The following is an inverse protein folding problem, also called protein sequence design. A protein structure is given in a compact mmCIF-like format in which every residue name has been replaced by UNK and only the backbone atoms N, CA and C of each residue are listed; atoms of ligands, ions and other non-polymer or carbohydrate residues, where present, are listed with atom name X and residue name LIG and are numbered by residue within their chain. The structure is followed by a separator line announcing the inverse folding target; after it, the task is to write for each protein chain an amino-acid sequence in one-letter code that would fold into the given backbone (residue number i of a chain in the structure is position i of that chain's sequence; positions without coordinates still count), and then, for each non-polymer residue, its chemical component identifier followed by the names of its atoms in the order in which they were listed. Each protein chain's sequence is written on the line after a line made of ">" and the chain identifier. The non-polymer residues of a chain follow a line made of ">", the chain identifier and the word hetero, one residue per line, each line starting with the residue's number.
data_IF_762499625872
#
_entry.id   IF_762499625872
#
_cell.length_a   1.000
_cell.length_b   1.000
_cell.length_c   1.000
_cell.angle_alpha   90.00
_cell.angle_beta   90.00
_cell.angle_gamma   90.00
#
_symmetry.space_group_name_H-M   'P 1'
#
loop_
_entity.id
_entity.type
_entity.pdbx_description
1 polymer ?
#
# COMPACT_ATOMS: atom_id res chain seq x y z
N UNK A 1 8.77 -38.76 25.59
CA UNK A 1 8.72 -38.53 24.41
C UNK A 1 9.44 -39.61 23.58
N UNK A 2 8.69 -40.31 22.62
CA UNK A 2 9.39 -41.43 21.72
C UNK A 2 10.55 -40.93 21.20
N UNK A 3 11.52 -41.64 21.43
CA UNK A 3 12.75 -40.80 19.94
C UNK A 3 11.81 -40.86 18.82
N UNK A 4 12.39 -39.36 17.66
CA UNK A 4 11.84 -39.92 16.33
C UNK A 4 12.19 -41.13 15.65
N UNK A 5 11.56 -41.62 14.29
CA UNK A 5 12.03 -42.97 14.12
C UNK A 5 12.98 -42.62 13.09
N UNK A 6 13.89 -43.41 12.75
CA UNK A 6 14.99 -43.31 11.70
C UNK A 6 14.49 -42.72 11.07
N UNK A 7 15.44 -41.49 10.18
CA UNK A 7 15.25 -40.66 8.84
C UNK A 7 15.13 -41.22 7.56
N UNK A 8 13.87 -41.53 7.01
CA UNK A 8 13.53 -41.83 5.94
C UNK A 8 14.35 -41.27 4.57
N UNK A 9 14.39 -41.60 3.50
CA UNK A 9 14.96 -40.79 1.94
C UNK A 9 13.77 -39.58 1.62
N UNK A 10 12.14 -40.11 1.85
CA UNK A 10 11.41 -38.77 1.96
C UNK A 10 11.77 -37.42 2.51
N UNK A 11 12.58 -37.71 3.65
CA UNK A 11 12.88 -37.22 5.35
C UNK A 11 14.22 -36.06 4.82
N UNK A 12 14.98 -36.76 4.15
CA UNK A 12 16.04 -35.99 3.77
C UNK A 12 16.09 -35.27 2.24
N UNK A 13 15.10 -35.86 1.73
CA UNK A 13 14.98 -34.83 0.39
C UNK A 13 13.60 -33.97 1.39
N UNK A 14 13.00 -33.65 1.97
CA UNK A 14 12.42 -32.53 2.37
C UNK A 14 13.30 -31.79 2.96
N UNK A 15 14.18 -32.41 3.77
CA UNK A 15 15.51 -31.28 4.63
C UNK A 15 16.03 -30.34 3.15
N UNK A 16 16.64 -31.14 2.43
CA UNK A 16 17.20 -30.49 0.94
C UNK A 16 16.32 -29.48 0.40
N UNK A 17 15.09 -29.55 0.65
CA UNK A 17 14.57 -28.26 0.37
C UNK A 17 14.11 -27.30 1.08
N UNK A 18 14.03 -27.36 2.68
CA UNK A 18 13.93 -26.62 3.77
C UNK A 18 15.11 -25.65 3.44
N UNK A 19 16.79 -26.48 3.36
CA UNK A 19 17.93 -26.00 3.34
C UNK A 19 17.89 -25.02 2.38
N UNK A 20 17.35 -25.33 0.87
CA UNK A 20 16.86 -24.28 -0.15
C UNK A 20 16.66 -23.09 -0.19
N UNK A 21 15.05 -23.22 0.70
CA UNK A 21 14.06 -22.19 1.12
C UNK A 21 14.54 -21.39 2.00
N UNK A 22 15.42 -21.98 3.58
CA UNK A 22 15.99 -21.22 4.12
C UNK A 22 16.98 -20.40 3.64
N UNK A 23 17.67 -20.67 2.67
CA UNK A 23 19.22 -19.81 1.84
C UNK A 23 18.74 -18.77 1.65
N UNK A 24 17.31 -18.70 0.52
CA UNK A 24 16.60 -18.11 0.01
C UNK A 24 16.11 -16.99 0.38
N UNK A 25 15.45 -17.40 1.49
CA UNK A 25 14.72 -16.62 2.79
C UNK A 25 15.52 -15.26 2.94
N UNK A 26 17.06 -16.18 3.96
CA UNK A 26 17.94 -15.51 4.61
C UNK A 26 18.50 -14.46 3.21
N UNK A 27 18.70 -14.78 2.35
CA UNK A 27 19.34 -14.21 1.19
C UNK A 27 18.22 -13.07 0.58
N UNK A 28 17.02 -13.04 0.95
CA UNK A 28 15.87 -12.03 0.66
C UNK A 28 15.85 -10.94 1.94
N UNK A 29 16.14 -11.31 2.82
CA UNK A 29 16.34 -10.59 4.34
C UNK A 29 17.81 -9.62 4.31
N UNK A 30 19.18 -10.32 3.60
CA UNK A 30 20.37 -9.31 3.86
C UNK A 30 20.24 -8.36 2.50
N UNK A 31 19.38 -9.01 1.45
CA UNK A 31 19.06 -8.18 0.56
C UNK A 31 18.01 -6.79 0.70
N UNK A 32 17.01 -6.87 1.48
CA UNK A 32 15.95 -6.25 2.65
C UNK A 32 16.77 -5.28 3.04
N UNK A 33 18.11 -5.62 4.42
CA UNK A 33 18.81 -5.26 5.20
C UNK A 33 19.44 -3.95 4.66
N UNK A 34 20.39 -4.50 3.65
CA UNK A 34 21.36 -3.74 2.65
C UNK A 34 20.97 -2.45 2.14
N UNK A 35 19.53 -2.15 2.15
CA UNK A 35 18.54 -1.17 1.55
C UNK A 35 18.17 -0.36 2.61
N UNK A 36 18.21 -0.39 3.87
CA UNK A 36 17.85 -0.08 5.09
C UNK A 36 18.48 0.43 6.25
N UNK A 37 18.34 1.22 6.91
CA UNK A 37 19.24 2.13 8.30
C UNK A 37 18.30 1.72 9.57
N UNK A 38 19.16 1.83 10.48
CA UNK A 38 18.64 2.20 12.10
C UNK A 38 17.80 0.72 12.10
N UNK A 39 16.67 0.72 12.70
CA UNK A 39 16.28 -0.47 13.60
C UNK A 39 15.84 -1.57 12.56
N UNK A 40 14.87 -1.15 11.51
CA UNK A 40 14.94 -1.81 10.59
C UNK A 40 15.56 -2.75 10.02
N UNK A 41 16.83 -2.23 9.74
CA UNK A 41 18.08 -2.66 9.39
C UNK A 41 18.65 -3.96 10.03
N UNK A 42 18.55 -3.58 11.33
CA UNK A 42 19.04 -4.21 12.85
C UNK A 42 18.12 -5.79 12.39
N UNK A 43 16.31 -5.32 12.68
CA UNK A 43 15.86 -6.34 12.51
C UNK A 43 15.75 -7.53 11.29
N UNK A 44 16.16 -6.60 10.49
CA UNK A 44 16.35 -7.61 9.18
C UNK A 44 17.69 -8.60 9.34
N UNK A 45 18.85 -7.95 9.27
CA UNK A 45 19.61 -8.71 9.98
C UNK A 45 19.19 -10.16 10.58
N UNK A 46 18.93 -9.57 11.67
CA UNK A 46 18.05 -10.69 13.02
C UNK A 46 17.89 -11.45 12.46
N UNK A 47 16.58 -11.04 11.50
CA UNK A 47 15.84 -12.48 10.74
C UNK A 47 16.72 -13.37 9.87
N UNK A 48 17.44 -12.68 8.65
CA UNK A 48 19.00 -12.84 8.20
C UNK A 48 19.72 -14.35 8.95
N UNK A 49 19.89 -13.69 10.08
CA UNK A 49 21.26 -14.90 10.98
C UNK A 49 20.00 -15.48 11.98
N UNK A 50 18.89 -15.69 11.81
CA UNK A 50 17.82 -16.48 12.13
C UNK A 50 17.43 -17.67 11.13
N UNK A 51 17.47 -17.53 9.77
CA UNK A 51 17.40 -18.65 8.77
C UNK A 51 18.76 -19.25 8.65
N UNK A 52 20.00 -18.68 9.02
CA UNK A 52 21.21 -19.28 9.17
C UNK A 52 21.53 -20.29 10.15
N UNK A 53 20.41 -20.09 10.98
CA UNK A 53 20.80 -21.49 12.42
C UNK A 53 19.95 -22.47 11.82
N UNK A 54 18.69 -22.19 11.01
CA UNK A 54 18.20 -23.23 10.48
C UNK A 54 18.56 -23.64 9.47
N UNK A 55 18.94 -23.27 8.64
CA UNK A 55 20.39 -24.05 7.30
C UNK A 55 21.28 -24.64 8.07
N UNK A 56 21.99 -24.42 9.17
CA UNK A 56 22.95 -25.00 10.24
C UNK A 56 22.12 -26.25 10.67
N UNK A 57 20.75 -26.46 11.17
CA UNK A 57 20.20 -27.59 12.04
C UNK A 57 19.67 -28.71 10.58
N UNK A 58 19.58 -28.38 9.58
CA UNK A 58 19.01 -28.49 8.14
C UNK A 58 20.49 -29.41 7.46
N UNK A 59 21.84 -28.61 7.60
CA UNK A 59 22.83 -29.04 7.03
C UNK A 59 23.64 -30.51 8.30
N UNK A 60 23.13 -30.02 9.28
CA UNK A 60 23.60 -31.31 10.39
C UNK A 60 22.67 -32.33 10.15
N UNK A 61 21.93 -32.55 10.34
CA UNK A 61 20.83 -33.40 9.75
C UNK A 61 20.99 -34.29 8.58
N UNK A 62 21.58 -33.44 7.39
CA UNK A 62 21.87 -34.07 6.21
C UNK A 62 23.39 -34.83 6.30
N UNK A 63 23.90 -34.54 7.02
CA UNK A 63 25.34 -34.98 7.48
C UNK A 63 26.24 -33.74 6.24
N UNK A 64 26.05 -32.67 6.66
CA UNK A 64 26.71 -32.51 5.37
C UNK A 64 25.77 -31.57 4.03
N UNK A 65 26.81 -30.93 2.70
CA UNK A 65 26.10 -30.55 2.39
C UNK A 65 25.20 -31.39 0.48
N UNK A 66 24.35 -31.41 0.26
CA UNK A 66 23.91 -32.60 -0.68
C UNK A 66 24.44 -32.46 -2.03
N UNK A 67 24.54 -33.71 -2.50
CA UNK A 67 25.71 -33.66 -3.59
C UNK A 67 24.26 -32.84 -5.29
N UNK A 68 23.28 -32.80 -4.63
CA UNK A 68 22.13 -31.98 -5.69
C UNK A 68 20.94 -31.29 -4.89
N UNK A 69 21.04 -30.05 -4.96
CA UNK A 69 19.76 -29.52 -4.15
C UNK A 69 18.37 -29.17 -5.24
N UNK A 70 17.78 -29.43 -4.71
CA UNK A 70 16.41 -29.29 -5.55
C UNK A 70 16.17 -27.48 -5.64
N UNK A 71 15.38 -27.36 -6.87
CA UNK A 71 14.99 -26.03 -7.08
C UNK A 71 14.32 -25.08 -5.84
N UNK A 72 14.79 -23.83 -5.90
CA UNK A 72 13.83 -23.31 -4.96
C UNK A 72 12.53 -22.99 -5.06
N UNK A 73 11.44 -22.71 -4.37
CA UNK A 73 10.25 -22.44 -5.04
C UNK A 73 9.96 -21.52 -5.55
N UNK A 74 9.09 -21.35 -7.08
CA UNK A 74 8.60 -20.58 -7.40
C UNK A 74 8.55 -19.34 -7.02
N UNK A 75 7.28 -19.23 -5.54
CA UNK A 75 7.47 -18.07 -5.01
C UNK A 75 8.54 -17.40 -4.17
N UNK A 76 9.69 -18.05 -4.05
CA UNK A 76 10.74 -17.20 -3.70
C UNK A 76 11.83 -16.71 -4.12
N UNK A 77 11.38 -17.92 -5.41
CA UNK A 77 12.38 -16.73 -7.06
C UNK A 77 11.81 -15.71 -7.41
N UNK A 78 9.81 -15.53 -7.49
CA UNK A 78 9.50 -14.06 -7.60
C UNK A 78 9.67 -13.25 -6.43
N UNK A 79 9.68 -14.02 -5.02
CA UNK A 79 9.74 -12.82 -3.85
C UNK A 79 11.39 -12.64 -4.09
N UNK A 80 12.39 -12.66 -4.52
CA UNK A 80 13.60 -12.00 -4.63
C UNK A 80 14.02 -11.74 -5.74
N UNK A 81 13.17 -11.61 -6.89
CA UNK A 81 12.97 -10.48 -8.15
C UNK A 81 12.31 -9.36 -7.81
N UNK A 82 11.16 -9.94 -6.78
CA UNK A 82 10.39 -8.55 -6.65
C UNK A 82 11.41 -7.71 -5.57
N UNK A 83 11.99 -8.45 -4.58
CA UNK A 83 12.72 -7.33 -3.97
C UNK A 83 14.40 -6.32 -4.75
N UNK A 84 14.53 -7.00 -5.38
CA UNK A 84 15.86 -6.55 -6.27
C UNK A 84 14.88 -5.04 -6.88
N UNK A 85 13.64 -5.88 -7.64
CA UNK A 85 13.05 -4.45 -8.41
C UNK A 85 12.14 -3.35 -7.76
N UNK A 86 11.59 -3.59 -6.97
CA UNK A 86 10.18 -3.15 -5.85
C UNK A 86 10.56 -3.06 -4.94
N UNK A 87 10.45 -1.88 -3.86
CA UNK A 87 11.17 -1.59 -2.41
C UNK A 87 10.75 -2.71 -1.54
N UNK A 88 10.91 -2.59 -0.64
CA UNK A 88 10.97 -3.42 0.89
C UNK A 88 9.26 -4.01 1.51
N UNK A 89 8.82 -2.72 0.88
CA UNK A 89 7.19 -3.12 1.61
C UNK A 89 7.07 -4.30 0.63
N UNK A 90 6.50 -4.38 -0.87
CA UNK A 90 6.21 -5.61 -1.25
C UNK A 90 7.08 -6.70 -0.94
N UNK A 91 8.06 -6.74 -0.67
CA UNK A 91 8.48 -7.89 -0.34
C UNK A 91 8.32 -8.49 1.40
N UNK A 92 8.33 -7.52 2.07
CA UNK A 92 7.67 -7.74 3.73
C UNK A 92 6.18 -8.35 3.38
N UNK A 93 5.34 -7.51 2.76
CA UNK A 93 3.77 -8.32 2.70
C UNK A 93 3.68 -9.83 1.68
N UNK A 94 4.68 -10.19 0.87
CA UNK A 94 5.20 -11.28 0.03
C UNK A 94 5.21 -11.94 1.24
N UNK A 95 7.01 -11.90 1.64
CA UNK A 95 7.15 -12.58 2.77
C UNK A 95 6.54 -13.52 4.19
N UNK A 96 5.53 -12.55 4.78
CA UNK A 96 4.61 -12.53 5.38
C UNK A 96 3.55 -13.80 5.12
N UNK A 97 3.23 -13.92 3.42
CA UNK A 97 2.31 -14.74 2.89
C UNK A 97 3.48 -15.80 3.04
N UNK A 98 4.53 -15.71 2.90
CA UNK A 98 5.58 -17.28 2.95
C UNK A 98 5.85 -17.92 3.65
N UNK A 99 5.63 -16.90 5.00
CA UNK A 99 6.16 -17.57 6.09
C UNK A 99 4.76 -18.11 7.09
N UNK A 100 3.47 -17.43 6.71
CA UNK A 100 2.23 -18.15 7.08
C UNK A 100 2.11 -19.54 6.91
N UNK A 101 2.90 -20.05 5.70
CA UNK A 101 2.54 -21.28 5.00
C UNK A 101 3.62 -22.73 5.68
N UNK A 102 4.71 -21.90 7.09
CA UNK A 102 5.72 -23.06 7.32
C UNK A 102 5.43 -23.66 7.72
N UNK A 103 5.75 -25.30 7.35
CA UNK A 103 5.22 -26.43 7.94
C UNK A 103 5.84 -26.80 8.87
N UNK A 104 6.57 -26.03 9.68
CA UNK A 104 7.60 -26.42 10.75
C UNK A 104 7.00 -26.64 11.96
N UNK A 105 5.49 -26.52 12.15
CA UNK A 105 4.69 -27.11 13.31
C UNK A 105 4.46 -28.17 13.59
N UNK A 106 4.45 -29.07 12.20
CA UNK A 106 4.54 -30.54 11.63
C UNK A 106 5.40 -31.34 11.15
N UNK A 107 6.64 -30.39 11.57
CA UNK A 107 7.78 -31.21 11.09
C UNK A 107 8.28 -32.35 12.19
N UNK A 108 8.25 -33.36 12.41
CA UNK A 108 9.19 -33.99 13.22
C UNK A 108 10.20 -33.97 13.78
N UNK A 109 11.47 -33.27 12.93
CA UNK A 109 12.44 -33.03 12.74
C UNK A 109 12.72 -31.64 12.60
N UNK A 110 12.22 -30.96 13.34
CA UNK A 110 12.19 -29.57 13.50
C UNK A 110 11.92 -29.44 15.18
N UNK A 111 13.47 -28.40 15.58
CA UNK A 111 13.25 -28.04 17.03
C UNK A 111 12.02 -27.06 17.32
N UNK A 112 11.77 -27.29 18.63
CA UNK A 112 11.07 -26.64 19.12
C UNK A 112 11.31 -24.71 19.09
N UNK A 113 12.71 -24.81 19.07
CA UNK A 113 13.11 -22.98 19.07
C UNK A 113 12.51 -23.08 17.39
N UNK A 114 13.17 -23.73 16.43
CA UNK A 114 12.60 -23.30 15.28
C UNK A 114 10.95 -22.88 14.97
N UNK A 115 10.23 -23.97 15.44
CA UNK A 115 9.08 -23.97 15.65
C UNK A 115 8.65 -22.36 15.87
N UNK A 116 8.92 -21.83 16.98
CA UNK A 116 8.65 -20.79 17.69
C UNK A 116 9.11 -19.77 17.01
N UNK A 117 10.70 -19.66 16.11
CA UNK A 117 11.59 -18.49 15.94
C UNK A 117 10.25 -18.10 14.72
N UNK A 118 9.97 -19.44 13.73
CA UNK A 118 9.29 -19.14 12.82
C UNK A 118 7.92 -18.33 12.89
N UNK A 119 7.06 -18.15 14.37
CA UNK A 119 5.99 -17.56 14.62
C UNK A 119 6.78 -16.32 15.05
N UNK A 120 7.58 -16.15 15.39
CA UNK A 120 7.80 -14.60 15.64
C UNK A 120 8.49 -13.90 14.63
N UNK A 121 9.35 -14.65 13.55
CA UNK A 121 9.51 -14.19 12.23
C UNK A 121 8.16 -14.02 11.61
N UNK A 122 7.26 -14.57 11.46
CA UNK A 122 5.93 -13.85 10.57
C UNK A 122 5.33 -12.82 11.56
N UNK A 123 5.46 -12.67 12.76
CA UNK A 123 4.93 -11.36 13.62
C UNK A 123 5.43 -10.04 13.61
N UNK A 124 6.76 -10.33 13.27
CA UNK A 124 7.64 -9.28 12.69
C UNK A 124 8.02 -8.85 11.28
N UNK A 125 7.74 -9.71 10.80
CA UNK A 125 7.62 -8.68 9.30
C UNK A 125 6.37 -8.66 9.12
N UNK A 126 5.07 -8.92 9.37
CA UNK A 126 3.51 -8.97 9.37
C UNK A 126 3.76 -6.89 10.44
N UNK A 127 4.98 -6.66 11.36
CA UNK A 127 4.81 -5.74 11.87
C UNK A 127 5.62 -4.46 10.84
N UNK A 128 6.99 -4.92 10.26
CA UNK A 128 7.56 -4.54 9.45
C UNK A 128 6.33 -3.49 8.19
N UNK A 129 5.62 -5.05 7.40
CA UNK A 129 4.78 -4.58 6.57
C UNK A 129 3.66 -3.53 7.04
N UNK A 130 2.79 -3.80 8.35
CA UNK A 130 1.68 -2.65 8.53
C UNK A 130 2.40 -1.77 8.87
N UNK A 131 3.98 -1.40 9.24
CA UNK A 131 4.55 0.06 9.32
C UNK A 131 4.78 0.21 8.20
N UNK A 132 5.55 -0.30 7.14
CA UNK A 132 5.19 0.26 5.58
C UNK A 132 4.02 0.57 4.68
N UNK A 133 3.00 -0.06 5.22
CA UNK A 133 2.14 0.43 5.12
C UNK A 133 0.94 1.50 5.30
N UNK A 134 1.44 2.17 6.89
CA UNK A 134 1.29 3.53 7.24
C UNK A 134 2.05 4.21 6.22
N UNK A 135 2.97 4.05 5.99
CA UNK A 135 3.96 5.23 5.52
C UNK A 135 3.35 5.19 4.14
N UNK A 136 2.61 4.29 3.42
CA UNK A 136 2.14 4.34 2.07
C UNK A 136 0.87 4.82 1.60
N UNK A 137 -0.02 4.67 2.64
CA UNK A 137 -1.66 4.49 2.76
C UNK A 137 -2.23 5.69 2.21
N UNK A 138 -1.61 7.10 2.03
CA UNK A 138 -2.36 8.08 1.95
C UNK A 138 -2.09 8.34 0.03
N UNK A 139 -0.53 8.22 -0.63
CA UNK A 139 -0.18 8.66 -1.61
C UNK A 139 -0.02 7.20 -2.59
N UNK A 140 -0.20 6.35 -2.14
CA UNK A 140 -0.16 4.82 -3.15
C UNK A 140 -1.83 4.67 -3.67
N UNK A 141 -2.42 4.61 -2.48
CA UNK A 141 -4.23 4.72 -2.85
C UNK A 141 -4.58 5.27 -3.73
N UNK A 142 -4.18 6.84 -3.20
CA UNK A 142 -4.53 7.78 -4.81
C UNK A 142 -4.01 7.56 -5.86
N UNK A 143 -3.09 7.17 -6.35
CA UNK A 143 -2.45 7.36 -7.13
C UNK A 143 -2.65 5.56 -7.73
N UNK A 144 -2.86 4.74 -7.35
CA UNK A 144 -3.72 3.39 -8.15
C UNK A 144 -5.10 3.39 -8.41
N UNK A 145 -5.79 4.37 -7.52
CA UNK A 145 -7.15 4.71 -7.67
C UNK A 145 -7.52 5.62 -8.87
N UNK A 146 -6.45 6.41 -9.10
CA UNK A 146 -6.36 7.74 -9.83
C UNK A 146 -5.92 6.68 -11.64
N UNK A 147 -5.21 5.55 -11.54
CA UNK A 147 -4.63 4.95 -12.61
C UNK A 147 -5.63 3.97 -13.44
N UNK A 148 -5.99 3.53 -11.95
CA UNK A 148 -7.04 2.23 -12.84
C UNK A 148 -8.68 2.65 -12.87
N UNK A 149 -8.81 4.31 -12.39
CA UNK A 149 -10.08 5.25 -12.68
C UNK A 149 -10.22 5.58 -14.30
N UNK A 150 -8.64 6.49 -14.68
CA UNK A 150 -8.24 6.55 -16.02
C UNK A 150 -8.54 5.50 -17.28
N UNK A 151 -8.29 3.95 -16.70
CA UNK A 151 -8.47 2.85 -17.20
C UNK A 151 -9.79 2.53 -17.67
N UNK A 152 -10.36 2.54 -16.69
CA UNK A 152 -11.73 1.77 -16.96
C UNK A 152 -12.85 3.17 -17.47
N UNK A 153 -12.47 4.02 -16.98
CA UNK A 153 -13.58 5.25 -17.34
C UNK A 153 -13.26 5.01 -18.86
N UNK A 154 -11.76 5.70 -19.75
CA UNK A 154 -11.43 5.56 -20.65
C UNK A 154 -11.55 4.85 -21.99
N UNK A 155 -11.63 3.18 -21.26
CA UNK A 155 -12.23 2.26 -21.85
C UNK A 155 -13.67 2.36 -22.21
N UNK A 156 -14.18 2.33 -20.93
CA UNK A 156 -15.86 2.94 -21.60
C UNK A 156 -16.58 3.60 -22.53
N UNK A 157 -15.40 4.70 -22.77
CA UNK A 157 -15.94 5.84 -23.54
C UNK A 157 -15.06 5.58 -24.92
N UNK A 158 -14.19 4.57 -25.30
CA UNK A 158 -13.60 4.54 -26.44
C UNK A 158 -14.28 3.15 -26.89
N UNK A 159 -14.71 2.58 -25.80
CA UNK A 159 -16.01 0.92 -26.40
C UNK A 159 -17.27 1.41 -26.64
N UNK A 160 -17.69 2.31 -25.65
CA UNK A 160 -19.12 3.25 -26.38
C UNK A 160 -19.06 3.68 -27.77
N UNK A 161 -18.83 5.01 -27.93
CA UNK A 161 -18.29 5.52 -28.95
C UNK A 161 -17.67 4.44 -30.35
N UNK A 162 -16.57 3.60 -30.24
CA UNK A 162 -16.75 2.79 -31.23
C UNK A 162 -17.63 1.71 -31.44
N UNK A 163 -18.40 1.35 -30.51
CA UNK A 163 -19.38 0.45 -31.19
C UNK A 163 -20.74 1.19 -31.97
N UNK A 164 -20.63 2.14 -32.00
CA UNK A 164 -21.52 3.45 -32.98
C UNK A 164 -21.35 3.05 -34.20
N UNK A 165 -19.88 2.59 -34.67
CA UNK A 165 -19.11 2.67 -36.05
C UNK A 165 -18.83 3.69 -36.58
N UNK A 166 -18.50 4.90 -35.88
CA UNK A 166 -17.75 6.46 -36.49
C UNK A 166 -16.19 5.58 -36.77
N UNK A 167 -15.90 6.59 -37.91
CA UNK A 167 -14.73 6.75 -38.15
C UNK A 167 -13.52 7.13 -36.90
N UNK A 168 -12.41 5.87 -37.21
CA UNK A 168 -11.41 5.79 -36.27
C UNK A 168 -10.79 6.94 -35.22
N UNK A 169 -10.83 8.52 -36.10
CA UNK A 169 -10.27 9.81 -35.82
C UNK A 169 -11.42 10.12 -34.59
N UNK A 170 -12.93 9.41 -34.97
CA UNK A 170 -13.50 10.15 -33.64
C UNK A 170 -13.13 9.26 -32.56
N UNK A 171 -13.16 8.16 -32.55
CA UNK A 171 -12.74 7.54 -31.08
C UNK A 171 -11.84 7.96 -30.48
N UNK A 172 -10.62 8.25 -31.53
CA UNK A 172 -9.26 8.56 -31.00
C UNK A 172 -9.66 10.31 -30.22
N UNK A 173 -10.36 10.68 -31.08
CA UNK A 173 -10.50 11.85 -30.60
C UNK A 173 -11.71 12.13 -28.81
N UNK A 174 -12.46 11.51 -29.35
CA UNK A 174 -13.05 10.98 -28.07
C UNK A 174 -12.48 10.43 -27.08
N UNK A 175 -11.56 9.88 -27.09
CA UNK A 175 -10.42 9.21 -25.70
C UNK A 175 -9.63 9.95 -25.48
N UNK A 176 -9.02 10.77 -26.28
CA UNK A 176 -8.16 12.27 -25.76
C UNK A 176 -8.81 13.00 -25.18
N UNK A 177 -10.14 13.43 -25.34
CA UNK A 177 -10.70 14.43 -25.11
C UNK A 177 -11.03 13.83 -23.75
N UNK A 178 -11.76 12.69 -23.27
CA UNK A 178 -12.16 11.87 -22.35
C UNK A 178 -10.86 11.86 -20.80
N UNK A 179 -9.50 11.63 -21.42
CA UNK A 179 -8.73 11.38 -20.51
C UNK A 179 -8.18 13.22 -20.50
N UNK A 180 -8.01 13.83 -20.72
CA UNK A 180 -8.40 15.52 -20.12
C UNK A 180 -9.38 15.52 -19.86
N UNK A 181 -10.23 15.81 -20.17
CA UNK A 181 -11.74 16.02 -19.15
C UNK A 181 -11.57 15.47 -17.88
N UNK A 182 -11.05 14.11 -17.56
CA UNK A 182 -11.28 13.34 -16.56
C UNK A 182 -9.81 13.47 -15.87
N UNK A 183 -8.32 14.01 -16.10
CA UNK A 183 -7.47 14.23 -15.73
C UNK A 183 -7.58 15.62 -14.96
N UNK A 184 -8.23 16.50 -15.29
CA UNK A 184 -8.33 17.63 -15.31
C UNK A 184 -9.81 17.98 -14.11
N UNK A 185 -10.16 16.93 -13.69
CA UNK A 185 -12.05 16.78 -13.12
C UNK A 185 -11.00 16.24 -12.07
N UNK A 186 -10.26 14.76 -12.27
CA UNK A 186 -9.64 14.82 -10.86
C UNK A 186 -8.45 15.01 -10.39
N UNK A 187 -7.62 16.42 -10.78
CA UNK A 187 -6.91 17.01 -10.20
C UNK A 187 -7.45 18.08 -9.42
N UNK A 188 -8.29 18.68 -10.22
CA UNK A 188 -8.97 19.68 -9.73
C UNK A 188 -9.94 19.44 -8.28
N UNK A 189 -10.51 18.03 -8.21
CA UNK A 189 -11.36 17.32 -6.98
C UNK A 189 -9.80 17.40 -6.13
N UNK A 190 -8.54 16.84 -6.53
CA UNK A 190 -7.80 16.67 -5.55
C UNK A 190 -7.98 17.69 -4.65
N UNK A 191 -7.69 19.10 -5.86
CA UNK A 191 -6.78 20.01 -4.76
C UNK A 191 -8.40 20.68 -3.84
N UNK A 192 -8.96 20.72 -4.55
CA UNK A 192 -10.26 21.40 -3.47
C UNK A 192 -10.32 20.46 -2.13
N UNK A 193 -10.32 19.05 -2.42
CA UNK A 193 -10.33 18.02 -1.41
C UNK A 193 -9.26 18.20 0.01
N UNK A 194 -7.62 18.73 -0.66
CA UNK A 194 -6.88 19.24 -0.19
C UNK A 194 -6.88 20.27 0.90
N UNK A 195 -7.69 21.54 -0.13
CA UNK A 195 -7.55 22.79 0.32
C UNK A 195 -8.96 22.27 1.61
N UNK A 196 -10.18 22.08 1.37
CA UNK A 196 -10.88 22.17 2.13
C UNK A 196 -10.40 21.34 3.42
N UNK A 197 -9.61 20.45 3.69
CA UNK A 197 -9.58 19.65 4.88
C UNK A 197 -8.28 20.84 5.31
N UNK A 198 -7.82 21.56 5.17
CA UNK A 198 -6.67 22.56 5.76
C UNK A 198 -8.13 23.36 6.16
N UNK A 199 -8.53 23.96 5.45
CA UNK A 199 -9.75 24.97 5.73
C UNK A 199 -10.23 24.34 7.23
N UNK A 200 -10.79 23.22 7.30
CA UNK A 200 -11.57 22.56 8.10
C UNK A 200 -10.21 22.47 9.45
N UNK A 201 -8.99 21.95 9.11
CA UNK A 201 -8.17 21.82 10.48
C UNK A 201 -7.90 23.16 10.95
N UNK A 202 -7.62 24.28 10.30
CA UNK A 202 -7.09 25.49 10.62
C UNK A 202 -8.59 26.51 11.32
N UNK A 203 -9.95 25.91 10.81
CA UNK A 203 -10.95 26.16 11.56
C UNK A 203 -11.37 25.47 13.43
N UNK A 204 -9.91 24.33 13.45
CA UNK A 204 -10.23 24.00 14.79
C UNK A 204 -9.24 24.08 15.74
N UNK A 205 -7.71 24.57 14.85
CA UNK A 205 -6.48 25.39 15.67
C UNK A 205 -7.57 26.20 16.65
N UNK A 206 -6.71 26.25 18.19
CA UNK A 206 -6.63 27.31 19.04
C UNK A 206 -6.37 28.56 18.31
N UNK A 207 -7.60 29.39 18.24
CA UNK A 207 -7.13 30.67 17.83
C UNK A 207 -6.28 31.72 18.88
N UNK A 208 -5.28 31.94 18.76
CA UNK A 208 -4.53 33.31 19.69
C UNK A 208 -4.71 34.18 20.41
N UNK A 209 -6.44 34.38 20.29
CA UNK A 209 -7.37 35.22 20.69
C UNK A 209 -7.46 34.44 22.70
N UNK A 210 -7.21 33.45 22.39
CA UNK A 210 -6.75 32.93 23.83
C UNK A 210 -6.06 33.20 24.25
N UNK A 211 -4.82 33.28 24.22
CA UNK A 211 -3.20 33.59 24.74
C UNK A 211 -2.76 34.99 24.89
N UNK A 212 -3.49 36.14 24.63
CA UNK A 212 -3.48 37.06 24.63
C UNK A 212 -4.04 37.84 25.30
N UNK A 213 -5.18 37.22 25.87
CA UNK A 213 -6.45 37.52 26.57
C UNK A 213 -6.27 36.33 28.54
N UNK A 214 -5.28 35.20 28.36
CA UNK A 214 -4.61 35.00 29.25
C UNK A 214 -4.54 35.75 31.00
N UNK A 215 -3.61 36.83 30.24
CA UNK A 215 -3.12 37.14 31.49
C UNK A 215 -4.00 38.40 32.36
N UNK A 216 -5.34 38.47 31.26
CA UNK A 216 -6.20 39.79 31.58
C UNK A 216 -7.95 39.02 32.22
N UNK A 217 -7.93 37.76 32.00
CA UNK A 217 -9.00 36.85 32.17
C UNK A 217 -8.68 36.48 34.08
N UNK A 218 -10.25 37.02 35.03
CA UNK A 218 -10.51 36.64 36.11
C UNK A 218 -10.42 35.23 35.82
N UNK A 219 -9.87 34.16 35.38
CA UNK A 219 -10.40 32.88 35.60
C UNK A 219 -9.82 32.13 37.18
N UNK A 220 -11.03 31.05 37.59
CA UNK A 220 -10.79 30.67 38.28
C UNK A 220 -10.28 28.88 37.47
N UNK A 221 -9.57 28.22 37.88
CA UNK A 221 -8.91 27.28 37.77
C UNK A 221 -10.25 26.23 36.95
N UNK A 222 -11.55 26.49 37.66
CA UNK A 222 -12.57 25.29 37.21
C UNK A 222 -13.25 25.86 36.21
N UNK A 223 -13.34 27.21 35.13
CA UNK A 223 -13.65 27.72 34.12
C UNK A 223 -12.87 27.28 32.83
N UNK A 224 -11.03 27.44 33.10
CA UNK A 224 -10.20 27.16 32.55
C UNK A 224 -10.05 25.79 32.47
N UNK A 225 -10.32 24.77 33.11
CA UNK A 225 -10.65 23.27 33.05
C UNK A 225 -11.83 22.79 31.89
N UNK A 226 -13.08 23.58 32.04
CA UNK A 226 -13.84 23.97 31.28
C UNK A 226 -13.39 23.76 29.72
N UNK A 227 -12.70 24.58 29.56
CA UNK A 227 -11.82 25.00 27.89
C UNK A 227 -10.90 24.11 27.61
N UNK A 228 -10.72 23.15 28.18
CA UNK A 228 -9.13 21.68 28.47
C UNK A 228 -10.34 20.87 27.94
N UNK A 229 -11.43 20.67 28.76
CA UNK A 229 -12.49 20.03 28.52
C UNK A 229 -12.86 19.77 27.36
N UNK A 230 -13.47 21.23 26.59
CA UNK A 230 -14.28 21.43 25.80
C UNK A 230 -13.51 20.95 24.23
N UNK A 231 -11.80 21.15 24.62
CA UNK A 231 -10.51 20.58 23.84
C UNK A 231 -10.46 18.87 23.46
N UNK A 232 -11.55 18.18 24.55
CA UNK A 232 -11.45 17.24 24.76
C UNK A 232 -10.21 16.06 25.65
N UNK A 233 -9.63 17.57 26.55
CA UNK A 233 -8.79 16.54 27.54
C UNK A 233 -9.82 15.48 28.73
N UNK A 234 -9.66 14.83 29.35
CA UNK A 234 -10.61 14.03 30.65
C UNK A 234 -10.24 14.74 31.64
N UNK A 235 -11.99 15.32 32.58
CA UNK A 235 -12.20 16.21 33.35
C UNK A 235 -10.84 15.85 34.30
N UNK A 236 -10.51 15.23 34.95
CA UNK A 236 -9.26 15.00 36.24
C UNK A 236 -8.11 15.61 35.10
N UNK A 237 -7.61 15.24 34.45
CA UNK A 237 -6.41 16.13 33.77
C UNK A 237 -6.68 17.52 33.13
N UNK A 238 -8.10 17.85 32.61
CA UNK A 238 -8.13 18.96 32.63
C UNK A 238 -8.36 20.25 33.73
N UNK A 239 -9.15 19.65 34.88
CA UNK A 239 -8.77 20.48 36.25
C UNK A 239 -7.63 20.30 36.82
N UNK A 240 -6.44 19.08 36.58
CA UNK A 240 -5.04 19.34 37.08
C UNK A 240 -4.26 20.28 36.44
N UNK A 241 -4.76 20.43 34.91
CA UNK A 241 -3.40 21.41 33.89
C UNK A 241 -4.25 22.85 34.36
N UNK A 242 -5.12 23.12 34.43
CA UNK A 242 -5.95 24.54 34.77
C UNK A 242 -5.12 24.88 36.40
N UNK A 243 -5.25 24.28 37.41
CA UNK A 243 -4.87 24.58 38.51
C UNK A 243 -3.27 24.76 38.09
N UNK A 244 -2.19 24.07 37.48
CA UNK A 244 -0.58 23.97 37.42
C UNK A 244 -0.82 25.36 36.29
N UNK A 245 -1.77 26.04 35.58
CA UNK A 245 -1.55 27.09 35.00
C UNK A 245 -1.76 28.14 36.09
N UNK A 246 -2.97 28.19 36.38
CA UNK A 246 -3.05 29.40 36.97
C UNK A 246 -2.20 30.07 38.36
N UNK A 247 -2.17 28.46 38.83
CA UNK A 247 -0.85 28.46 40.17
C UNK A 247 0.28 29.56 39.75
N UNK A 248 0.35 29.32 38.35
CA UNK A 248 2.16 29.89 37.69
C UNK A 248 1.95 31.39 37.25
N UNK A 249 0.52 31.30 36.96
CA UNK A 249 0.61 32.75 36.61
C UNK A 249 0.16 33.78 38.05
N UNK A 250 -0.12 33.08 38.73
CA UNK A 250 -0.29 33.75 40.29
C UNK A 250 1.08 33.93 41.07
N UNK A 251 2.05 33.09 40.74
CA UNK A 251 3.47 32.96 41.35
C UNK A 251 4.34 34.16 40.27
N UNK A 252 3.54 34.56 39.58
CA UNK A 252 4.61 35.87 38.52
C UNK A 252 5.73 35.28 37.85
N UNK A 253 5.57 34.10 37.83
CA UNK A 253 5.74 33.54 36.20
C UNK A 253 5.12 33.77 35.24
N UNK A 254 6.00 34.45 34.30
CA UNK A 254 6.28 34.38 32.87
C UNK A 254 5.42 33.25 32.08
N UNK A 255 4.29 32.77 31.89
CA UNK A 255 3.98 31.60 31.31
C UNK A 255 4.67 32.00 30.12
N UNK A 256 6.20 31.64 29.67
CA UNK A 256 6.63 31.49 28.24
C UNK A 256 6.03 29.85 28.34
N UNK A 257 5.19 29.78 27.89
CA UNK A 257 4.34 28.60 26.96
C UNK A 257 5.53 28.30 25.85
N UNK A 258 6.54 27.12 26.49
CA UNK A 258 7.00 26.14 25.68
C UNK A 258 6.27 26.50 24.29
N UNK A 259 6.44 26.45 23.53
CA UNK A 259 5.65 25.69 22.06
C UNK A 259 5.63 24.56 22.39
N UNK A 260 4.64 23.74 22.82
CA UNK A 260 4.41 22.53 22.37
C UNK A 260 3.26 23.24 21.01
N UNK A 261 4.26 23.06 20.14
CA UNK A 261 3.93 22.48 18.21
C UNK A 261 3.93 21.07 18.54
N UNK A 262 2.57 20.49 18.43
CA UNK A 262 2.45 19.23 18.06
C UNK A 262 3.05 19.79 17.19
N UNK A 263 4.09 18.39 16.36
CA UNK A 263 4.76 18.64 14.95
C UNK A 263 3.91 18.82 14.16
N UNK A 264 3.85 19.81 13.51
CA UNK A 264 3.18 20.41 12.65
C UNK A 264 2.81 19.68 11.59
N UNK A 265 1.53 18.96 11.36
CA UNK A 265 1.06 17.85 10.54
C UNK A 265 0.87 18.74 8.94
N UNK A 266 0.79 19.78 9.35
CA UNK A 266 1.02 20.88 8.22
C UNK A 266 2.20 19.90 6.72
N UNK A 267 3.04 19.17 7.40
CA UNK A 267 4.30 18.77 6.57
C UNK A 267 4.07 17.21 5.51
N UNK A 268 2.78 16.46 6.03
CA UNK A 268 2.92 15.28 5.76
C UNK A 268 1.77 15.59 4.57
N UNK A 269 0.96 16.72 4.22
CA UNK A 269 0.01 16.63 3.67
C UNK A 269 0.91 17.42 2.20
N UNK A 270 1.15 16.86 1.18
CA UNK A 270 2.17 17.50 -0.11
C UNK A 270 0.93 18.86 -0.27
N UNK A 271 1.99 20.08 -0.90
CA UNK A 271 0.87 20.77 -1.05
C UNK A 271 -0.35 20.52 -2.30
N UNK A 272 -1.84 21.24 -2.20
CA UNK A 272 -2.78 20.75 -2.66
C UNK A 272 -2.13 20.81 -4.20
N UNK A 273 -1.14 21.99 -4.48
CA UNK A 273 -1.28 21.69 -6.03
C UNK A 273 -0.23 20.23 -6.50
N UNK A 274 0.82 19.47 -5.44
CA UNK A 274 0.84 18.44 -5.78
C UNK A 274 0.34 17.32 -6.12
N UNK A 275 -0.89 17.04 -4.79
CA UNK A 275 -1.49 16.12 -5.05
C UNK A 275 -2.29 16.27 -6.29
N UNK A 276 -3.03 17.20 -6.66
CA UNK A 276 -3.64 17.50 -7.81
C UNK A 276 -3.15 17.17 -8.96
N UNK A 277 -1.80 17.31 -9.37
CA UNK A 277 -0.78 17.37 -10.39
C UNK A 277 -0.44 15.83 -10.28
N UNK A 278 -0.11 15.28 -9.00
CA UNK A 278 -0.15 13.78 -8.83
C UNK A 278 -1.25 12.85 -9.11
N UNK A 279 -2.71 13.61 -8.98
CA UNK A 279 -3.94 12.94 -9.35
C UNK A 279 -4.20 12.62 -10.87
N UNK A 280 -3.92 14.40 -11.62
CA UNK A 280 -4.16 14.64 -12.87
C UNK A 280 -3.05 12.93 -13.33
N UNK A 281 -1.99 13.40 -13.41
CA UNK A 281 -0.88 12.55 -14.07
C UNK A 281 -1.27 10.91 -14.11
N UNK A 282 -1.69 10.14 -12.45
CA UNK A 282 -2.00 8.61 -12.61
C UNK A 282 -3.34 9.03 -13.10
N UNK A 283 -4.34 9.44 -12.88
CA UNK A 283 -5.38 9.55 -14.36
C UNK A 283 -5.12 9.35 -15.82
N UNK A 284 -4.13 10.34 -15.81
CA UNK A 284 -3.58 10.36 -17.90
C UNK A 284 -3.13 8.91 -18.05
N UNK A 285 -2.56 8.60 -17.11
CA UNK A 285 -1.28 7.16 -17.38
C UNK A 285 -2.32 6.42 -17.69
N UNK A 286 -3.45 5.71 -16.27
CA UNK A 286 -4.10 5.01 -16.85
C UNK A 286 -5.07 5.16 -18.15
N UNK A 287 -5.98 6.48 -18.55
CA UNK A 287 -6.28 6.62 -19.70
C UNK A 287 -5.88 6.98 -20.54
N UNK A 288 -4.23 6.88 -20.90
CA UNK A 288 -4.07 6.99 -21.97
C UNK A 288 -3.65 5.34 -22.81
N UNK A 289 -3.91 4.67 -21.86
CA UNK A 289 -3.72 2.86 -21.96
C UNK A 289 -4.93 2.36 -23.03
N UNK A 290 -6.06 2.67 -22.92
CA UNK A 290 -7.32 2.79 -23.93
C UNK A 290 -6.82 2.97 -25.51
N UNK A 291 -6.27 3.93 -25.07
CA UNK A 291 -6.27 5.27 -26.48
C UNK A 291 -5.19 4.31 -27.90
N UNK A 292 -4.14 3.57 -26.70
CA UNK A 292 -3.07 3.40 -27.87
C UNK A 292 -3.16 3.14 -29.39
N UNK A 293 -3.85 1.93 -29.13
CA UNK A 293 -4.34 1.11 -30.76
C UNK A 293 -4.76 2.27 -31.65
N UNK A 294 -5.83 3.07 -31.27
CA UNK A 294 -5.50 4.21 -32.37
C UNK A 294 -4.98 5.24 -32.86
N UNK A 295 -4.04 5.92 -31.34
CA UNK A 295 -2.60 6.82 -31.80
C UNK A 295 -1.68 6.34 -32.71
N UNK A 296 -1.32 4.15 -32.41
CA UNK A 296 -0.70 4.00 -33.56
C UNK A 296 -2.02 3.30 -34.93
N UNK A 297 -2.45 4.15 -35.00
CA UNK A 297 -3.50 3.69 -36.43
C UNK A 297 -4.39 2.36 -36.53
N UNK A 298 -4.11 1.60 -35.18
CA UNK A 298 -5.01 0.23 -35.69
C UNK A 298 -6.46 1.03 -35.42
N UNK A 299 -7.54 0.35 -36.37
CA UNK A 299 -9.04 0.42 -36.43
C UNK A 299 -9.89 -1.09 -36.63
N UNK A 300 -11.21 -0.48 -36.25
CA UNK A 300 -11.80 -1.75 -36.15
C UNK A 300 -11.81 -2.92 -35.00
N UNK A 301 -11.86 -4.11 -35.30
CA UNK A 301 -12.07 -4.79 -34.20
C UNK A 301 -10.45 -5.49 -33.71
N UNK A 302 -9.74 -5.10 -34.49
CA UNK A 302 -8.05 -5.18 -34.03
C UNK A 302 -7.77 -4.15 -32.79
N UNK A 303 -8.27 -2.99 -33.56
CA UNK A 303 -8.08 -1.68 -32.57
C UNK A 303 -8.68 -2.34 -30.85
N UNK A 304 -9.97 -2.59 -31.15
CA UNK A 304 -10.68 -2.54 -29.82
C UNK A 304 -10.39 -4.15 -28.89
N UNK A 305 -9.92 -4.98 -29.95
CA UNK A 305 -9.37 -6.43 -28.90
C UNK A 305 -7.86 -5.93 -28.57
N UNK A 306 -6.90 -5.25 -29.28
CA UNK A 306 -5.49 -4.37 -28.44
C UNK A 306 -5.87 -4.09 -27.62
N UNK A 307 -6.69 -2.49 -27.78
CA UNK A 307 -7.08 -1.94 -26.00
C UNK A 307 -7.82 -2.58 -25.11
N UNK A 308 -8.54 -3.76 -25.29
CA UNK A 308 -8.76 -5.15 -24.20
C UNK A 308 -8.22 -5.33 -23.56
N UNK A 309 -7.24 -5.88 -24.32
CA UNK A 309 -6.26 -6.54 -23.98
C UNK A 309 -5.02 -5.49 -22.88
N UNK A 310 -4.60 -4.73 -23.88
CA UNK A 310 -4.05 -3.83 -22.75
C UNK A 310 -4.37 -3.08 -21.37
N UNK A 311 -5.64 -3.23 -21.56
CA UNK A 311 -6.63 -2.28 -20.19
C UNK A 311 -6.42 -3.97 -19.10
N UNK A 312 -6.84 -4.69 -20.24
CA UNK A 312 -6.99 -5.92 -18.85
C UNK A 312 -5.76 -6.73 -18.34
N UNK A 313 -4.66 -6.43 -19.33
CA UNK A 313 -3.43 -6.68 -18.51
C UNK A 313 -3.03 -5.79 -17.33
N UNK A 314 -3.26 -4.69 -17.16
CA UNK A 314 -3.12 -3.48 -16.78
C UNK A 314 -4.12 -3.48 -15.33
N UNK A 315 -5.21 -3.54 -15.52
CA UNK A 315 -5.98 -3.93 -13.97
C UNK A 315 -5.79 -5.44 -13.81
N UNK A 316 -5.60 -6.70 -14.47
CA UNK A 316 -5.07 -7.55 -13.37
C UNK A 316 -3.83 -7.20 -12.87
N UNK A 317 -3.11 -6.41 -13.68
CA UNK A 317 -1.11 -6.00 -12.99
C UNK A 317 -1.73 -5.18 -11.60
N UNK A 318 -2.38 -4.10 -11.78
CA UNK A 318 -3.03 -2.84 -10.14
C UNK A 318 -3.72 -3.47 -9.38
N UNK A 319 -4.67 -4.79 -9.73
CA UNK A 319 -5.46 -5.29 -9.00
C UNK A 319 -4.96 -6.35 -8.04
N UNK A 320 -4.12 -7.11 -8.89
CA UNK A 320 -2.96 -8.20 -7.89
C UNK A 320 -1.54 -7.07 -6.98
N UNK A 321 -1.32 -6.07 -7.77
CA UNK A 321 -0.73 -5.20 -6.81
C UNK A 321 -1.62 -4.68 -5.57
N UNK A 322 -2.44 -4.00 -5.88
CA UNK A 322 -3.19 -3.97 -4.99
C UNK A 322 -3.81 -5.31 -3.29
N UNK A 323 -4.20 -6.44 -4.15
CA UNK A 323 -4.16 -7.84 -3.26
C UNK A 323 -2.70 -8.08 -2.71
N UNK A 324 -1.71 -7.52 -2.92
CA UNK A 324 -0.57 -7.78 -1.88
C UNK A 324 -0.21 -7.21 -1.63
N UNK A 325 -0.21 -5.43 -1.49
CA UNK A 325 0.00 -4.61 -0.64
C UNK A 325 -0.83 -4.44 0.73
N UNK A 326 -2.06 -5.11 0.25
CA UNK A 326 -3.56 -5.30 1.24
C UNK A 326 -3.60 -6.58 2.41
N UNK A 327 -2.45 -7.51 1.80
CA UNK A 327 -2.23 -8.89 2.52
C UNK A 327 -3.24 -9.83 2.43
N UNK A 328 -4.20 -9.64 0.76
CA UNK A 328 -5.04 -10.03 0.43
C UNK A 328 -4.45 -10.78 -0.87
N UNK A 329 -5.71 -12.06 -1.06
CA UNK A 329 -5.37 -13.03 -2.06
C UNK A 329 -5.03 -12.32 -3.75
N UNK A 330 -4.08 -12.61 -4.51
CA UNK A 330 -3.71 -11.32 -5.62
C UNK A 330 -4.48 -11.65 -6.44
N UNK A 331 -4.75 -12.97 -7.30
CA UNK A 331 -5.44 -13.43 -8.34
C UNK A 331 -7.47 -12.76 -7.88
N UNK A 332 -7.69 -12.92 -6.94
CA UNK A 332 -9.23 -12.90 -6.56
C UNK A 332 -9.42 -10.91 -6.74
N UNK A 333 -8.13 -10.08 -6.16
CA UNK A 333 -8.37 -8.61 -6.53
C UNK A 333 -7.94 -8.57 -7.88
N UNK A 334 -7.35 -9.20 -8.69
CA UNK A 334 -7.01 -8.74 -10.15
C UNK A 334 -8.28 -9.10 -10.88
N UNK A 335 -9.28 -10.12 -10.52
CA UNK A 335 -10.20 -10.68 -11.46
C UNK A 335 -11.21 -9.69 -10.88
N UNK A 336 -11.41 -9.03 -9.41
CA UNK A 336 -12.00 -8.48 -9.22
C UNK A 336 -12.47 -7.14 -10.03
N UNK A 337 -10.78 -6.29 -10.33
CA UNK A 337 -10.86 -5.29 -11.34
C UNK A 337 -11.17 -5.50 -12.34
N UNK A 338 -11.14 -6.39 -13.02
CA UNK A 338 -11.16 -6.97 -14.35
C UNK A 338 -12.39 -7.03 -14.85
N UNK A 339 -13.15 -7.71 -14.01
CA UNK A 339 -14.42 -7.93 -13.71
C UNK A 339 -15.31 -6.53 -13.91
N UNK A 340 -15.13 -5.63 -12.99
CA UNK A 340 -15.45 -4.69 -12.94
C UNK A 340 -15.14 -3.01 -14.29
N UNK A 341 -13.78 -3.39 -14.87
CA UNK A 341 -13.15 -2.33 -15.66
C UNK A 341 -14.47 -3.11 -17.02
N UNK A 342 -14.49 -4.50 -17.22
CA UNK A 342 -14.85 -4.92 -18.55
C UNK A 342 -16.48 -4.98 -17.84
N UNK A 343 -16.68 -5.24 -17.28
CA UNK A 343 -18.65 -4.41 -17.00
C UNK A 343 -19.00 -3.20 -17.13
N UNK A 344 -18.46 -2.60 -17.37
CA UNK A 344 -18.48 -0.96 -17.62
C UNK A 344 -18.21 -1.13 -18.91
N UNK A 345 -17.01 -1.27 -19.46
CA UNK A 345 -16.63 -1.23 -21.25
C UNK A 345 -17.60 -2.04 -21.99
N UNK A 346 -18.49 -3.29 -21.39
CA UNK A 346 -19.75 -4.00 -21.86
C UNK A 346 -20.98 -3.55 -21.91
N UNK A 347 -21.04 -2.31 -21.04
CA UNK A 347 -22.61 -1.87 -20.65
C UNK A 347 -22.20 -0.14 -21.69
N UNK A 348 -21.21 0.25 -21.77
CA UNK A 348 -21.15 1.71 -22.85
C UNK A 348 -20.75 0.68 -24.07
N UNK A 349 -20.55 -0.27 -24.66
CA UNK A 349 -20.07 -0.88 -25.81
C UNK A 349 -21.63 -1.33 -26.12
N UNK A 350 -22.36 -1.84 -25.54
CA UNK A 350 -24.06 -2.02 -25.71
C UNK A 350 -24.99 -0.36 -26.02
N UNK A 351 -24.95 0.26 -25.60
CA UNK A 351 -25.18 1.56 -25.57
C UNK A 351 -24.78 2.35 -26.55
N UNK A 352 -23.63 2.32 -27.19
CA UNK A 352 -23.10 2.79 -28.12
C UNK A 352 -23.62 2.03 -29.61
N UNK A 353 -23.76 0.49 -29.25
CA UNK A 353 -24.46 -0.22 -30.26
C UNK A 353 -25.88 0.50 -30.61
N UNK A 354 -26.46 0.24 -29.59
CA UNK A 354 -28.29 0.49 -29.69
C UNK A 354 -28.08 2.07 -29.95
N UNK A 355 -27.37 3.13 -29.33
CA UNK A 355 -27.42 4.24 -30.58
C UNK A 355 -26.77 4.42 -31.89
N UNK A 356 -25.78 3.79 -32.02
CA UNK A 356 -25.39 3.58 -33.39
C UNK A 356 -26.50 2.72 -34.88
N UNK A 357 -27.06 1.92 -34.05
CA UNK A 357 -28.30 1.80 -34.82
C UNK A 357 -29.49 2.41 -35.07
N UNK A 358 -29.50 3.67 -34.07
CA UNK A 358 -30.79 4.25 -34.45
C UNK A 358 -30.64 5.73 -34.51
N UNK A 359 -28.93 5.98 -35.52
CA UNK A 359 -29.29 7.42 -35.69
C UNK A 359 -28.16 6.81 -37.30
N UNK A 360 -28.00 5.68 -37.96
CA UNK A 360 -27.96 5.49 -39.05
C UNK A 360 -29.02 5.25 -40.16
#
# INVERSE_FOLDING_TARGET
>A
MSAPAEPTARDRRRWAQYLVDERAEARVYRELAARRDGEEREILTALADAEGRHEAHWLNLLGGEPARLPRPAAGTVLLGWMARRFGSIFVLALAQNAEARSPYESEPFATPTMAADEKIHHEVVRGLAARGRRRLSGTFRAAVFGANDGLVSNLALVMGIGATGVAPQFVLFSGIAGLLAGALSMGAGEFVSVRSQRELLAATEPNDYADESLPHLDLDANELALVYRTRGMPQDQALARARLVVTAAQEGGAAHGAPLDPPTDHELIGGAWSAALSSFLFFASGAIIPVLPWIFGLSGPVAVVTALLLVGVALMATGAMVGLLSGGPPLRRALRQLAIGFGAAAVTYVLGWIFGVSVG
#
